data_IF_768645737289
#
_entry.id   IF_768645737289
#
_cell.length_a   1.000
_cell.length_b   1.000
_cell.length_c   1.000
_cell.angle_alpha   90.00
_cell.angle_beta   90.00
_cell.angle_gamma   90.00
#
_symmetry.space_group_name_H-M   'P 1'
#
loop_
_entity.id
_entity.type
_entity.pdbx_description
1 polymer ?
#
# COMPACT_ATOMS: atom_id res chain seq x y z
N UNK A 1 -24.67 -38.93 56.91
CA UNK A 1 -23.32 -38.11 56.19
C UNK A 1 -24.27 -37.31 55.25
N UNK A 2 -24.77 -36.34 55.17
CA UNK A 2 -24.84 -35.57 54.14
C UNK A 2 -24.20 -34.65 53.22
N UNK A 3 -23.70 -35.04 52.32
CA UNK A 3 -22.26 -34.64 51.25
C UNK A 3 -22.70 -33.62 51.02
N UNK A 4 -22.80 -32.12 51.25
CA UNK A 4 -23.14 -30.75 51.01
C UNK A 4 -22.38 -30.35 49.31
N UNK A 5 -23.06 -30.87 48.50
CA UNK A 5 -23.04 -30.43 47.56
C UNK A 5 -23.16 -28.69 47.49
N UNK A 6 -21.45 -28.19 47.14
CA UNK A 6 -21.34 -26.61 47.29
C UNK A 6 -21.64 -25.75 45.89
N UNK A 7 -22.44 -24.66 46.57
CA UNK A 7 -23.04 -23.45 45.45
C UNK A 7 -21.81 -23.51 43.92
N UNK A 8 -20.44 -23.92 44.50
CA UNK A 8 -19.92 -23.83 43.44
C UNK A 8 -19.57 -24.83 42.36
N UNK A 9 -20.00 -26.07 42.85
CA UNK A 9 -19.98 -27.37 41.96
C UNK A 9 -20.96 -27.16 41.13
N UNK A 10 -22.45 -26.99 41.82
CA UNK A 10 -23.50 -26.43 40.93
C UNK A 10 -23.49 -25.86 39.72
N UNK A 11 -23.17 -24.40 40.06
CA UNK A 11 -22.53 -23.57 39.03
C UNK A 11 -21.86 -24.15 37.77
N UNK A 12 -20.62 -24.21 38.59
CA UNK A 12 -19.69 -25.59 36.95
C UNK A 12 -20.11 -26.46 36.78
N UNK A 13 -20.98 -27.16 36.68
CA UNK A 13 -21.74 -28.15 36.39
C UNK A 13 -22.55 -27.53 35.14
N UNK A 14 -23.48 -26.30 35.25
CA UNK A 14 -24.53 -25.72 34.81
C UNK A 14 -23.50 -24.99 33.38
N UNK A 15 -22.85 -24.74 33.73
CA UNK A 15 -21.67 -23.56 33.26
C UNK A 15 -20.90 -24.60 31.90
N UNK A 16 -20.76 -25.60 32.09
CA UNK A 16 -20.24 -25.99 31.22
C UNK A 16 -21.13 -26.95 30.36
N UNK A 17 -22.26 -27.32 30.67
CA UNK A 17 -23.46 -27.91 29.83
C UNK A 17 -23.80 -27.20 28.66
N UNK A 18 -23.95 -25.75 29.16
CA UNK A 18 -24.71 -24.68 28.59
C UNK A 18 -23.75 -23.81 27.55
N UNK A 19 -22.49 -23.63 27.94
CA UNK A 19 -21.21 -23.11 27.41
C UNK A 19 -21.16 -24.27 26.00
N UNK A 20 -21.21 -25.35 26.51
CA UNK A 20 -20.78 -26.60 25.43
C UNK A 20 -21.77 -26.98 24.05
N UNK A 21 -22.91 -26.69 24.73
CA UNK A 21 -24.21 -26.43 23.70
C UNK A 21 -24.20 -25.21 22.59
N UNK A 22 -24.07 -23.85 23.21
CA UNK A 22 -23.79 -22.89 22.46
C UNK A 22 -22.46 -22.54 21.21
N UNK A 23 -21.56 -23.78 22.13
CA UNK A 23 -20.10 -23.69 21.18
C UNK A 23 -20.26 -25.00 20.27
N UNK A 24 -21.43 -26.30 20.19
CA UNK A 24 -21.36 -27.15 19.55
C UNK A 24 -22.25 -25.90 18.02
N UNK A 25 -23.26 -25.17 18.08
CA UNK A 25 -23.93 -24.91 17.14
C UNK A 25 -23.01 -23.42 16.68
N UNK A 26 -22.24 -22.84 17.56
CA UNK A 26 -21.06 -21.95 16.54
C UNK A 26 -19.84 -22.54 16.10
N UNK A 27 -19.53 -23.76 16.11
CA UNK A 27 -18.67 -24.70 15.39
C UNK A 27 -19.41 -25.05 14.34
N UNK A 28 -20.70 -25.46 14.22
CA UNK A 28 -21.37 -26.34 13.58
C UNK A 28 -22.01 -25.36 12.00
N UNK A 29 -21.65 -23.62 12.24
CA UNK A 29 -21.68 -22.43 11.31
C UNK A 29 -20.61 -22.41 10.18
N UNK A 30 -19.89 -23.34 9.56
CA UNK A 30 -19.49 -23.58 8.12
C UNK A 30 -18.01 -22.98 8.62
N UNK A 31 -16.97 -23.89 8.85
CA UNK A 31 -15.83 -23.91 7.99
C UNK A 31 -15.55 -22.50 7.03
N UNK A 32 -15.42 -21.31 7.61
CA UNK A 32 -15.35 -20.67 6.26
C UNK A 32 -14.09 -20.60 5.62
N UNK A 33 -14.33 -21.48 4.59
CA UNK A 33 -13.54 -21.85 3.76
C UNK A 33 -13.23 -20.55 3.09
N UNK A 34 -12.03 -19.90 3.48
CA UNK A 34 -11.47 -18.55 2.65
C UNK A 34 -11.40 -19.17 1.07
N UNK A 35 -12.41 -18.48 0.11
CA UNK A 35 -12.38 -19.20 -0.68
C UNK A 35 -10.96 -18.68 -1.46
N UNK A 36 -10.05 -19.79 -2.35
CA UNK A 36 -8.78 -19.28 -2.85
C UNK A 36 -9.62 -17.99 -4.23
N UNK A 37 -9.19 -17.01 -3.97
CA UNK A 37 -10.03 -15.64 -4.43
C UNK A 37 -9.13 -16.06 -5.84
N UNK A 38 -10.37 -16.21 -6.87
CA UNK A 38 -9.81 -15.52 -8.39
C UNK A 38 -9.43 -14.34 -8.51
N UNK A 39 -8.57 -14.55 -9.46
CA UNK A 39 -7.56 -13.13 -9.62
C UNK A 39 -8.86 -11.79 -9.80
N UNK A 40 -8.81 -10.53 -9.27
CA UNK A 40 -9.82 -9.90 -9.64
C UNK A 40 -9.97 -9.12 -11.41
N UNK A 41 -11.00 -9.13 -11.95
CA UNK A 41 -10.59 -8.85 -13.38
C UNK A 41 -10.43 -7.67 -13.89
N UNK A 42 -9.57 -7.33 -14.95
CA UNK A 42 -8.80 -5.83 -15.01
C UNK A 42 -8.96 -5.49 -16.63
N UNK A 43 -9.35 -4.02 -16.99
CA UNK A 43 -9.66 -3.58 -18.07
C UNK A 43 -8.54 -2.25 -18.21
N UNK A 44 -7.72 -1.92 -19.04
CA UNK A 44 -7.09 -0.73 -19.27
C UNK A 44 -7.83 0.11 -19.17
N UNK A 45 -6.68 1.05 -18.49
CA UNK A 45 -7.97 2.62 -17.66
C UNK A 45 -6.59 3.45 -18.34
N UNK A 46 -7.15 4.56 -18.18
CA UNK A 46 -6.05 6.11 -18.34
C UNK A 46 -5.08 6.17 -17.50
N UNK A 47 -3.73 6.17 -17.59
CA UNK A 47 -2.87 6.35 -16.57
C UNK A 47 -3.12 7.88 -15.96
N UNK A 48 -3.08 8.80 -16.96
CA UNK A 48 -3.17 10.54 -16.63
C UNK A 48 -4.72 10.57 -15.68
N UNK A 49 -5.43 10.13 -16.58
CA UNK A 49 -7.09 10.38 -15.26
C UNK A 49 -7.06 9.58 -13.84
N UNK A 50 -6.24 8.77 -14.19
CA UNK A 50 -6.01 7.75 -12.92
C UNK A 50 -4.94 8.53 -11.84
N UNK A 51 -4.10 9.62 -12.14
CA UNK A 51 -3.11 10.29 -11.58
C UNK A 51 -4.11 11.73 -10.91
N UNK A 52 -5.04 12.10 -11.98
CA UNK A 52 -5.48 13.09 -11.80
C UNK A 52 -6.25 13.07 -10.83
N UNK A 53 -7.18 11.71 -10.43
CA UNK A 53 -8.40 11.66 -9.46
C UNK A 53 -7.44 11.54 -8.36
N UNK A 54 -6.22 10.89 -8.09
CA UNK A 54 -5.73 9.95 -7.10
C UNK A 54 -4.88 11.83 -6.07
N UNK A 55 -4.26 12.49 -7.36
CA UNK A 55 -4.04 13.81 -6.82
C UNK A 55 -4.88 14.78 -5.75
N UNK A 56 -6.11 15.00 -6.54
CA UNK A 56 -7.09 15.70 -5.96
C UNK A 56 -7.44 14.98 -4.85
N UNK A 57 -7.84 13.86 -4.70
CA UNK A 57 -8.72 12.64 -3.07
C UNK A 57 -7.26 12.55 -2.61
N UNK A 58 -5.54 13.11 -2.83
CA UNK A 58 -4.73 13.27 -1.52
C UNK A 58 -5.21 14.48 -0.51
N UNK A 59 -5.73 15.43 -0.94
CA UNK A 59 -5.92 16.32 0.17
C UNK A 59 -7.07 15.99 1.19
N UNK A 60 -7.76 15.08 1.06
CA UNK A 60 -8.87 14.54 1.79
C UNK A 60 -8.19 13.53 2.42
N UNK A 61 -7.98 12.32 1.62
CA UNK A 61 -7.98 11.05 2.64
C UNK A 61 -6.60 10.46 2.23
N UNK A 62 -5.13 10.94 1.95
CA UNK A 62 -3.77 11.03 1.84
C UNK A 62 -3.63 9.80 0.83
N UNK A 63 -2.66 9.12 1.05
CA UNK A 63 -1.76 8.33 0.43
C UNK A 63 -2.07 6.67 -0.54
N UNK A 64 -2.36 6.05 0.53
CA UNK A 64 -3.08 5.11 0.04
C UNK A 64 -4.36 5.07 0.05
N UNK A 65 -5.42 5.87 0.40
CA UNK A 65 -6.56 5.84 -0.02
C UNK A 65 -6.91 6.73 -1.53
N UNK A 66 -5.89 7.81 -1.61
CA UNK A 66 -6.15 8.13 -3.03
C UNK A 66 -5.80 7.95 -4.18
N UNK A 67 -4.93 6.88 -3.83
CA UNK A 67 -4.03 5.61 -4.61
C UNK A 67 -5.16 4.60 -5.17
N UNK A 68 -6.07 4.62 -4.33
CA UNK A 68 -7.09 3.07 -4.30
C UNK A 68 -8.07 4.07 -4.94
N UNK A 69 -8.69 5.19 -4.54
CA UNK A 69 -9.63 6.01 -5.43
C UNK A 69 -9.21 6.30 -6.45
N UNK A 70 -8.08 6.60 -7.31
CA UNK A 70 -7.65 6.84 -8.82
C UNK A 70 -7.58 5.54 -9.28
N UNK A 71 -7.91 4.28 -8.50
CA UNK A 71 -7.31 3.46 -9.56
C UNK A 71 -8.87 2.55 -9.90
N UNK A 72 -9.18 2.25 -8.23
CA UNK A 72 -10.51 1.51 -8.13
C UNK A 72 -12.02 2.44 -8.42
N UNK A 73 -12.06 3.10 -8.20
CA UNK A 73 -13.19 3.91 -8.84
C UNK A 73 -13.27 3.62 -10.47
N UNK A 74 -12.39 3.58 -10.89
CA UNK A 74 -11.99 3.80 -12.50
C UNK A 74 -12.78 2.50 -13.06
N UNK A 75 -12.11 1.23 -12.21
CA UNK A 75 -12.00 -0.33 -12.30
C UNK A 75 -13.36 -0.60 -12.28
N UNK A 76 -13.76 -0.28 -10.99
CA UNK A 76 -15.72 0.14 -10.06
C UNK A 76 -16.08 0.55 -11.47
N UNK A 77 -16.26 1.65 -12.17
CA UNK A 77 -17.18 2.19 -13.27
C UNK A 77 -17.60 1.25 -14.27
N UNK A 78 -16.07 0.52 -14.84
CA UNK A 78 -15.92 -0.41 -16.07
C UNK A 78 -16.40 -1.41 -15.98
N UNK A 79 -15.82 -2.20 -14.67
CA UNK A 79 -16.21 -3.85 -14.79
C UNK A 79 -17.37 -4.11 -13.54
N UNK A 80 -17.23 -2.76 -12.23
CA UNK A 80 -18.22 -3.33 -11.44
C UNK A 80 -18.05 -4.21 -10.09
N UNK A 81 -18.09 -5.23 -9.67
CA UNK A 81 -17.78 -6.03 -8.79
C UNK A 81 -16.69 -6.79 -9.65
N UNK A 82 -15.82 -7.39 -8.29
CA UNK A 82 -15.37 -7.02 -6.89
C UNK A 82 -15.18 -5.70 -6.59
N UNK A 83 -14.58 -4.74 -7.79
CA UNK A 83 -13.96 -3.35 -7.22
C UNK A 83 -14.63 -2.28 -6.58
N UNK A 84 -16.31 -2.33 -6.98
CA UNK A 84 -17.05 -1.23 -6.36
C UNK A 84 -17.51 -1.37 -5.06
N UNK A 85 -17.25 -2.97 -4.33
CA UNK A 85 -18.00 -3.40 -2.89
C UNK A 85 -15.99 -3.36 -2.26
N UNK A 86 -15.43 -2.87 -3.12
CA UNK A 86 -13.53 -2.47 -1.73
C UNK A 86 -13.84 -1.47 -0.69
N UNK A 87 -13.15 -1.74 0.50
CA UNK A 87 -13.41 -0.85 1.67
C UNK A 87 -12.16 -0.29 1.57
N UNK A 88 -12.44 1.02 0.38
CA UNK A 88 -11.14 1.94 0.11
C UNK A 88 -11.03 2.54 1.79
N UNK A 89 -11.38 3.11 2.06
CA UNK A 89 -11.79 3.82 3.63
C UNK A 89 -10.68 2.34 4.78
N UNK A 90 -10.54 1.19 4.63
CA UNK A 90 -9.80 0.12 5.49
C UNK A 90 -8.21 0.54 5.01
N UNK A 91 -7.92 1.40 4.19
CA UNK A 91 -6.30 1.88 3.62
C UNK A 91 -5.75 2.65 4.37
N UNK A 92 -7.01 3.78 5.32
CA UNK A 92 -6.69 5.25 6.35
C UNK A 92 -4.91 4.90 6.92
N UNK A 93 -5.05 3.34 7.39
CA UNK A 93 -3.41 2.98 8.21
C UNK A 93 -2.44 3.58 7.30
N UNK A 94 -2.60 3.81 6.08
CA UNK A 94 -0.98 3.43 5.01
C UNK A 94 -1.03 5.46 4.77
N UNK A 95 -1.56 6.37 5.37
CA UNK A 95 -1.12 7.59 5.45
C UNK A 95 -0.12 7.90 6.39
N UNK A 96 1.17 8.88 5.73
CA UNK A 96 1.98 9.10 6.01
C UNK A 96 3.27 7.98 6.47
N UNK A 97 3.65 6.54 6.05
CA UNK A 97 3.85 5.53 6.09
C UNK A 97 3.57 5.27 7.12
N UNK A 98 2.06 4.45 7.55
CA UNK A 98 1.49 3.76 8.66
C UNK A 98 1.25 5.35 9.68
N UNK A 99 0.29 5.58 9.65
CA UNK A 99 -0.16 6.82 10.59
C UNK A 99 0.96 7.86 11.12
N UNK A 100 1.70 8.25 9.83
CA UNK A 100 2.78 8.99 10.28
C UNK A 100 4.05 8.13 10.81
N UNK A 101 4.34 7.42 11.14
CA UNK A 101 5.06 6.36 11.47
C UNK A 101 6.70 6.46 10.52
N UNK A 102 6.31 7.32 8.82
CA UNK A 102 7.10 7.04 8.13
C UNK A 102 7.42 5.86 7.59
N UNK A 103 6.85 4.83 7.79
CA UNK A 103 7.32 3.53 6.95
C UNK A 103 7.41 3.36 5.13
N UNK A 104 6.52 2.24 4.64
CA UNK A 104 6.56 2.10 3.40
C UNK A 104 5.99 3.78 2.79
N UNK A 105 5.88 3.89 2.18
CA UNK A 105 5.03 5.63 1.48
C UNK A 105 3.49 4.57 0.84
N UNK A 106 2.58 4.95 1.29
CA UNK A 106 1.55 4.39 1.13
C UNK A 106 0.84 4.56 -0.04
N UNK A 107 1.34 4.98 -1.23
CA UNK A 107 1.01 4.84 -2.65
C UNK A 107 1.53 3.81 -3.00
N UNK A 108 2.18 3.24 -2.72
CA UNK A 108 3.16 1.95 -2.82
C UNK A 108 2.79 0.30 -2.90
N UNK A 109 2.11 0.56 -1.02
CA UNK A 109 1.47 -0.11 -0.31
C UNK A 109 0.03 -0.43 -1.32
N UNK A 110 -0.40 0.50 -1.47
CA UNK A 110 -1.64 0.78 -2.29
C UNK A 110 -1.50 -0.23 -3.76
N UNK A 111 -0.52 0.63 -4.30
CA UNK A 111 0.01 0.02 -6.13
C UNK A 111 0.18 -1.44 -5.58
N UNK A 112 0.76 -1.97 -4.75
CA UNK A 112 1.10 -3.20 -4.64
C UNK A 112 0.01 -4.28 -4.53
N UNK A 113 -0.59 -3.94 -3.74
CA UNK A 113 -2.21 -4.25 -3.24
C UNK A 113 -2.92 -4.54 -4.47
N UNK A 114 -3.09 -3.76 -5.48
CA UNK A 114 -3.92 -3.58 -6.71
C UNK A 114 -2.99 -4.66 -7.56
N UNK A 115 -1.97 -4.85 -7.86
CA UNK A 115 -1.20 -5.55 -8.71
C UNK A 115 -1.67 -7.12 -7.83
N UNK A 116 -1.67 -7.42 -6.21
CA UNK A 116 -2.21 -8.75 -5.84
C UNK A 116 -2.86 -9.00 -6.25
N UNK A 117 -4.30 -8.24 -6.13
CA UNK A 117 -4.94 -8.56 -6.75
C UNK A 117 -5.62 -8.94 -8.39
N UNK A 118 -4.99 -8.30 -9.40
CA UNK A 118 -4.93 -8.37 -10.01
C UNK A 118 -4.19 -9.64 -11.29
N UNK A 119 -2.87 -9.60 -10.79
CA UNK A 119 -1.97 -10.37 -11.67
C UNK A 119 -1.61 -12.20 -10.74
N UNK A 120 -1.27 -13.16 -11.67
CA UNK A 120 -0.89 -14.43 -10.98
C UNK A 120 0.57 -14.05 -10.53
N UNK A 121 0.64 -15.09 -10.13
CA UNK A 121 1.90 -15.89 -8.98
C UNK A 121 3.05 -15.53 -9.32
N UNK A 122 2.99 -15.61 -11.00
CA UNK A 122 4.58 -15.40 -11.38
C UNK A 122 4.97 -14.28 -12.02
N UNK A 123 3.89 -13.53 -12.03
CA UNK A 123 4.08 -12.11 -12.29
C UNK A 123 4.41 -10.70 -11.26
N UNK A 124 3.52 -11.27 -9.81
CA UNK A 124 2.97 -10.03 -9.58
C UNK A 124 4.02 -9.93 -8.55
N UNK A 125 5.74 -10.57 -8.38
CA UNK A 125 6.57 -10.35 -7.41
C UNK A 125 7.66 -9.18 -8.29
N UNK A 126 7.76 -9.46 -9.67
CA UNK A 126 8.17 -8.80 -10.26
C UNK A 126 7.97 -7.12 -11.13
N UNK A 127 6.71 -7.30 -10.95
CA UNK A 127 5.81 -6.03 -11.05
C UNK A 127 5.67 -5.18 -9.72
N UNK A 128 5.43 -5.86 -8.49
CA UNK A 128 5.69 -4.92 -7.56
C UNK A 128 7.28 -4.57 -7.09
N UNK A 129 8.35 -5.19 -7.52
CA UNK A 129 10.03 -4.90 -7.72
C UNK A 129 9.99 -3.45 -8.41
N UNK A 130 9.66 -3.75 -9.77
CA UNK A 130 9.65 -2.74 -10.65
C UNK A 130 9.09 -1.53 -10.03
N UNK A 131 7.93 -1.35 -9.46
CA UNK A 131 7.17 -0.30 -9.01
C UNK A 131 7.98 0.36 -7.87
N UNK A 132 8.28 -0.27 -7.20
CA UNK A 132 9.35 -0.04 -5.63
C UNK A 132 10.72 0.55 -6.08
N UNK A 133 11.71 0.19 -7.04
CA UNK A 133 12.88 -0.20 -7.20
C UNK A 133 12.48 1.55 -7.94
N UNK A 134 11.56 1.98 -9.07
CA UNK A 134 11.24 2.77 -9.74
C UNK A 134 11.00 4.24 -8.90
N UNK A 135 9.93 3.90 -7.85
CA UNK A 135 10.00 4.90 -6.97
C UNK A 135 10.87 5.13 -6.22
N UNK A 136 12.07 4.28 -5.56
CA UNK A 136 13.45 4.61 -5.19
C UNK A 136 14.33 5.47 -5.93
N UNK A 137 14.25 5.28 -7.62
CA UNK A 137 15.43 5.51 -8.09
C UNK A 137 14.75 7.36 -8.90
N UNK A 138 13.57 6.96 -8.90
CA UNK A 138 12.97 8.30 -10.04
C UNK A 138 13.22 9.50 -9.19
N UNK A 139 13.61 10.91 -9.89
CA UNK A 139 13.31 11.87 -9.26
C UNK A 139 11.77 12.50 -9.24
N UNK A 140 11.24 12.13 -8.26
CA UNK A 140 10.16 12.12 -8.03
C UNK A 140 9.56 13.91 -6.98
N UNK A 141 8.32 14.29 -7.35
CA UNK A 141 7.53 13.88 -8.55
C UNK A 141 7.53 13.88 -10.01
N UNK A 142 6.86 13.26 -10.70
CA UNK A 142 6.97 13.07 -12.39
C UNK A 142 5.32 13.44 -12.48
N UNK A 143 4.26 12.79 -11.90
CA UNK A 143 2.86 13.25 -12.26
C UNK A 143 3.04 15.51 -12.09
N UNK A 144 2.56 15.83 -13.00
CA UNK A 144 2.24 17.43 -12.99
C UNK A 144 0.63 17.11 -12.94
N UNK A 145 -0.82 18.10 -12.61
CA UNK A 145 -1.81 18.00 -12.06
C UNK A 145 -2.29 19.06 -13.68
N UNK A 146 -3.23 18.55 -14.14
CA UNK A 146 -3.17 19.92 -14.61
C UNK A 146 -4.30 21.37 -13.92
N UNK A 147 -4.47 20.96 -12.82
CA UNK A 147 -4.50 22.30 -12.14
C UNK A 147 -3.75 22.53 -10.38
N UNK A 148 -2.70 22.58 -9.92
CA UNK A 148 -2.18 22.62 -9.11
C UNK A 148 -2.29 22.77 -8.08
N UNK A 149 -2.37 22.80 -6.47
CA UNK A 149 -2.60 23.37 -5.65
C UNK A 149 -1.55 24.39 -5.10
N UNK A 150 -0.13 24.57 -5.81
CA UNK A 150 0.67 25.26 -5.46
C UNK A 150 1.19 25.98 -6.73
N UNK A 151 2.40 25.91 -6.84
CA UNK A 151 3.26 26.23 -7.86
C UNK A 151 3.16 25.04 -9.38
N UNK A 152 3.51 25.04 -10.56
CA UNK A 152 3.70 24.22 -11.78
C UNK A 152 4.82 23.62 -11.26
N UNK A 153 5.65 23.81 -10.97
CA UNK A 153 6.72 22.99 -10.86
C UNK A 153 8.05 23.04 -9.33
N UNK A 154 7.52 21.76 -8.84
CA UNK A 154 7.87 21.91 -7.39
C UNK A 154 9.46 21.41 -7.74
N UNK A 155 10.33 21.54 -6.82
CA UNK A 155 11.58 20.56 -6.98
C UNK A 155 11.43 19.07 -6.42
N UNK A 156 11.97 18.57 -7.13
CA UNK A 156 11.71 16.82 -7.30
C UNK A 156 13.37 16.13 -6.67
N UNK A 157 13.42 15.09 -6.21
CA UNK A 157 14.32 14.33 -5.73
C UNK A 157 14.41 13.01 -5.75
N UNK A 158 15.05 12.08 -5.77
CA UNK A 158 15.39 10.99 -5.40
C UNK A 158 15.49 10.54 -4.06
N UNK A 159 14.66 9.47 -3.96
CA UNK A 159 14.25 9.04 -2.18
C UNK A 159 15.86 8.03 -1.80
N UNK A 160 15.80 6.68 -3.16
CA UNK A 160 17.06 6.23 -2.75
C UNK A 160 16.27 5.08 -1.82
N UNK A 161 14.57 4.94 -1.64
CA UNK A 161 13.99 4.38 -0.29
C UNK A 161 12.91 4.27 -0.38
N UNK A 162 12.01 2.86 -0.39
CA UNK A 162 10.79 3.08 -0.31
C UNK A 162 9.99 3.84 1.05
N UNK A 163 10.69 4.24 2.33
CA UNK A 163 10.24 5.12 3.01
C UNK A 163 9.58 6.24 2.75
N UNK A 164 8.36 6.32 3.52
CA UNK A 164 7.87 7.94 3.30
C UNK A 164 8.73 8.85 4.23
N UNK A 165 9.17 8.39 5.57
CA UNK A 165 10.08 9.31 5.81
C UNK A 165 11.57 10.07 5.24
N UNK A 166 12.32 9.21 4.65
CA UNK A 166 13.31 9.43 3.47
C UNK A 166 12.46 10.37 2.39
N UNK A 167 12.06 9.70 1.91
CA UNK A 167 11.23 9.88 0.27
C UNK A 167 10.58 11.86 0.65
N UNK A 168 10.48 12.33 2.30
CA UNK A 168 9.82 13.21 2.62
C UNK A 168 10.64 14.11 3.10
N UNK A 169 11.64 14.07 3.86
CA UNK A 169 12.50 14.51 4.78
C UNK A 169 13.87 14.96 3.54
N UNK A 170 14.38 14.37 2.44
CA UNK A 170 15.09 14.44 1.63
C UNK A 170 14.74 15.66 0.73
N UNK A 171 13.22 16.11 0.21
CA UNK A 171 12.59 17.03 -0.33
C UNK A 171 12.16 18.15 0.26
N UNK A 172 11.97 17.76 1.67
CA UNK A 172 11.70 19.01 2.61
C UNK A 172 13.27 19.67 2.44
N UNK A 173 14.11 18.91 2.60
CA UNK A 173 15.50 19.95 3.02
C UNK A 173 15.60 20.29 1.38
N UNK A 174 15.47 19.50 0.65
CA UNK A 174 15.94 20.06 -1.34
C UNK A 174 15.16 21.29 -1.26
N UNK A 175 13.76 21.37 -0.67
CA UNK A 175 13.27 22.70 -0.95
C UNK A 175 13.02 23.48 -0.56
N UNK A 176 13.57 23.72 1.00
CA UNK A 176 13.49 24.46 2.31
C UNK A 176 12.37 24.41 2.24
N UNK A 177 11.54 23.79 2.85
CA UNK A 177 10.16 23.46 3.43
C UNK A 177 9.51 22.62 4.25
N UNK A 178 8.94 23.38 5.23
CA UNK A 178 7.96 22.64 6.59
C UNK A 178 7.67 21.92 5.91
N UNK A 179 7.11 20.42 7.55
CA UNK A 179 6.03 19.39 7.67
C UNK A 179 4.97 19.88 6.75
N UNK A 180 4.45 21.46 7.40
CA UNK A 180 2.77 21.06 7.24
C UNK A 180 2.38 22.43 6.52
N UNK A 181 3.90 22.76 5.47
CA UNK A 181 3.74 23.74 4.58
C UNK A 181 2.69 22.93 3.22
N UNK A 182 2.24 23.78 2.56
CA UNK A 182 1.33 23.38 1.37
C UNK A 182 1.99 22.88 0.02
N UNK A 183 2.56 23.19 -0.22
CA UNK A 183 3.94 22.85 -1.05
C UNK A 183 4.59 21.30 -0.98
N UNK A 184 4.98 21.02 0.50
CA UNK A 184 4.99 19.54 1.08
C UNK A 184 3.72 19.07 0.79
N UNK A 185 2.60 19.37 0.53
CA UNK A 185 1.56 18.42 1.17
C UNK A 185 0.94 18.22 -0.89
N UNK A 186 1.27 19.36 -1.57
CA UNK A 186 1.12 19.00 -3.03
C UNK A 186 2.24 18.35 -3.17
N UNK A 187 3.35 17.96 -3.28
CA UNK A 187 4.59 16.91 -3.35
C UNK A 187 4.36 15.93 -3.08
N UNK A 188 3.76 15.91 -2.19
CA UNK A 188 2.99 14.18 -2.03
C UNK A 188 2.03 14.04 -2.70
N UNK A 189 1.09 14.59 -2.95
CA UNK A 189 -0.40 14.17 -3.83
C UNK A 189 0.07 14.19 -5.04
N UNK A 190 1.11 14.61 -5.36
CA UNK A 190 1.88 14.69 -7.08
C UNK A 190 2.65 13.13 -6.91
N UNK A 191 3.61 13.03 -5.66
CA UNK A 191 3.85 11.43 -5.65
C UNK A 191 2.98 10.58 -5.96
N UNK A 192 1.63 10.28 -4.66
CA UNK A 192 0.46 9.59 -4.87
C UNK A 192 0.01 9.18 -6.37
N UNK A 193 -0.12 10.26 -6.90
CA UNK A 193 -0.61 10.40 -8.66
C UNK A 193 0.32 9.91 -9.01
N UNK A 194 1.64 9.76 -9.44
CA UNK A 194 2.92 9.47 -9.83
C UNK A 194 3.13 7.71 -10.06
N UNK A 195 2.54 7.75 -8.80
CA UNK A 195 2.56 6.12 -8.02
C UNK A 195 1.39 5.33 -8.88
N UNK A 196 0.00 6.31 -9.00
CA UNK A 196 -0.67 5.63 -9.35
C UNK A 196 -0.67 5.73 -10.38
N UNK A 197 -0.45 6.48 -11.47
CA UNK A 197 0.06 6.74 -12.63
C UNK A 197 0.96 5.26 -13.25
N UNK A 198 2.09 5.15 -12.27
CA UNK A 198 3.09 4.03 -12.62
C UNK A 198 1.87 2.70 -12.65
N UNK A 199 1.78 2.42 -11.76
CA UNK A 199 1.14 1.40 -11.44
C UNK A 199 0.36 0.64 -12.24
N UNK A 200 -0.50 1.54 -13.21
CA UNK A 200 -1.43 1.77 -14.16
C UNK A 200 -0.85 1.36 -15.45
N UNK A 201 0.57 2.28 -16.00
CA UNK A 201 0.93 1.90 -16.86
C UNK A 201 1.65 0.57 -17.14
N UNK A 202 2.15 -0.09 -15.69
CA UNK A 202 2.79 -1.77 -15.58
C UNK A 202 1.27 -2.66 -15.89
N UNK A 203 0.10 -2.61 -15.14
CA UNK A 203 -0.58 -3.44 -15.38
C UNK A 203 -1.31 -3.06 -16.38
N UNK A 204 -1.00 -2.16 -17.31
CA UNK A 204 -1.99 -1.73 -18.74
C UNK A 204 -0.96 -2.77 -19.86
N UNK A 205 0.85 -2.51 -19.49
CA UNK A 205 1.27 -3.18 -20.45
C UNK A 205 1.17 -4.78 -20.00
N UNK A 206 1.28 -4.82 -19.21
CA UNK A 206 0.79 -6.48 -18.80
C UNK A 206 -0.37 -7.28 -19.28
N UNK A 207 -1.48 -6.55 -19.81
CA UNK A 207 -2.35 -6.75 -20.56
C UNK A 207 -2.49 -6.95 -21.81
N UNK A 208 -1.27 -6.08 -21.98
CA UNK A 208 -1.26 -5.87 -23.88
C UNK A 208 -0.03 -7.09 -24.12
N UNK A 209 0.42 -8.30 -23.16
CA UNK A 209 1.00 -8.60 -23.32
C UNK A 209 2.49 -8.35 -23.58
N UNK A 210 2.95 -6.95 -23.16
CA UNK A 210 4.09 -5.93 -23.31
C UNK A 210 5.26 -6.28 -22.20
N UNK A 211 4.36 -6.48 -21.31
CA UNK A 211 5.41 -6.40 -19.73
C UNK A 211 6.57 -7.63 -19.81
N UNK A 212 7.60 -6.87 -19.12
CA UNK A 212 8.96 -7.26 -19.01
C UNK A 212 9.15 -6.82 -17.90
N UNK A 213 9.89 -7.87 -16.64
CA UNK A 213 10.27 -7.04 -15.37
C UNK A 213 11.75 -6.23 -16.24
N UNK A 214 11.73 -5.17 -15.23
CA UNK A 214 13.00 -4.65 -15.55
C UNK A 214 13.90 -4.27 -14.45
N UNK A 215 13.49 -4.74 -12.80
CA UNK A 215 13.93 -4.12 -11.74
C UNK A 215 15.52 -5.00 -11.67
N UNK A 216 16.16 -4.42 -11.33
CA UNK A 216 17.45 -4.94 -11.02
C UNK A 216 17.80 -5.49 -9.59
N UNK A 217 16.72 -5.45 -8.42
CA UNK A 217 17.10 -6.12 -7.02
C UNK A 217 16.36 -7.59 -6.92
N UNK A 218 17.64 -8.43 -6.22
CA UNK A 218 17.13 -9.70 -6.42
C UNK A 218 17.41 -10.11 -4.92
N UNK A 219 16.63 -9.60 -3.82
CA UNK A 219 16.40 -10.09 -2.98
C UNK A 219 17.32 -9.29 -1.82
N UNK A 220 17.50 -9.72 -0.61
CA UNK A 220 18.74 -8.86 0.21
C UNK A 220 19.90 -9.09 -0.31
N UNK A 221 19.98 -7.43 0.12
CA UNK A 221 21.55 -6.34 -0.85
C UNK A 221 22.77 -7.82 -0.48
N UNK A 222 23.70 -7.69 -1.48
CA UNK A 222 25.01 -8.25 -1.42
C UNK A 222 25.80 -7.73 -0.01
N UNK A 223 25.02 -7.42 1.16
CA UNK A 223 25.41 -6.92 1.83
C UNK A 223 24.85 -7.38 3.18
N UNK A 224 23.82 -7.90 2.77
CA UNK A 224 22.91 -8.64 3.95
C UNK A 224 22.18 -8.78 4.51
N UNK A 225 22.15 -7.15 4.29
CA UNK A 225 20.58 -6.15 4.86
C UNK A 225 19.80 -6.29 4.10
N UNK A 226 18.51 -6.95 4.60
CA UNK A 226 16.87 -6.91 3.52
C UNK A 226 16.62 -6.04 3.77
N UNK A 227 16.89 -4.42 3.47
CA UNK A 227 16.30 -3.29 3.69
C UNK A 227 16.52 -2.16 2.48
N UNK A 228 16.13 -1.00 2.67
CA UNK A 228 16.52 -0.15 2.05
C UNK A 228 18.29 -0.42 1.26
N UNK A 229 18.54 -0.19 -0.10
CA UNK A 229 20.01 -0.50 -0.28
C UNK A 229 20.91 0.78 0.23
N UNK A 230 20.45 2.24 0.18
CA UNK A 230 21.16 3.39 0.25
C UNK A 230 21.36 3.37 1.99
N UNK A 231 22.00 2.46 2.92
CA UNK A 231 22.67 2.75 4.42
C UNK A 231 24.14 3.78 4.54
N UNK A 232 24.04 4.09 3.30
CA UNK A 232 25.26 5.15 3.26
C UNK A 232 25.21 6.86 3.70
N UNK A 233 23.67 6.57 3.41
CA UNK A 233 23.31 8.22 3.72
C UNK A 233 22.72 8.29 5.39
N UNK A 234 22.69 7.49 5.85
CA UNK A 234 22.55 7.84 7.14
C UNK A 234 24.04 7.18 8.32
N UNK A 235 24.22 6.03 7.74
CA UNK A 235 25.21 5.70 8.50
C UNK A 235 26.61 5.87 8.32
N UNK A 236 26.73 6.71 7.24
CA UNK A 236 28.31 6.92 6.56
C UNK A 236 28.74 5.66 6.00
N UNK A 237 30.32 5.52 6.46
CA UNK A 237 30.90 4.18 5.99
C UNK A 237 30.61 2.74 7.12
N UNK A 238 29.96 3.14 8.27
CA UNK A 238 29.99 2.26 9.54
C UNK A 238 28.67 1.28 9.27
N UNK A 239 28.44 1.08 8.10
CA UNK A 239 27.04 0.35 7.91
C UNK A 239 26.95 -1.25 8.87
N UNK A 240 26.43 -1.35 9.46
CA UNK A 240 26.24 -2.59 10.52
C UNK A 240 25.75 -3.98 9.04
N UNK A 241 27.24 -4.74 9.40
CA UNK A 241 27.09 -5.70 9.23
C UNK A 241 25.73 -6.58 9.75
N UNK A 242 25.42 -8.00 8.92
CA UNK A 242 24.55 -8.74 9.41
C UNK A 242 25.44 -9.60 10.50
N UNK A 243 24.92 -10.16 11.08
CA UNK A 243 25.47 -11.04 12.50
C UNK A 243 26.22 -12.52 11.67
#
# INVERSE_FOLDING_TARGET
>A
MFNLITRRNFLGGLGVLTIGALFSDFVKTGEAKIKKTDLWPYVKIDPKKVGEITYNAWFEVFCAQSTATGIMEILAKKIGEPWASFPIHALKFGMGGMLGWGLTCGSIVTGSLVMGLVLPKEVVNDMILDLVEWYTETNLPVFVPDKPKTVKDLPRTVSNSPLCHLSVGKWMKTANRSFNSLERKDRCARVAASVAYRTVELLNAWKDGKYKPTHTWHGPSAVGIPAQQNCTECHGTNIPTAP
#
